data_IF_956302082193
#
_entry.id   IF_956302082193
#
_cell.length_a   1.000
_cell.length_b   1.000
_cell.length_c   1.000
_cell.angle_alpha   90.00
_cell.angle_beta   90.00
_cell.angle_gamma   90.00
#
_symmetry.space_group_name_H-M   'P 1'
#
loop_
_entity.id
_entity.type
_entity.pdbx_description
1 polymer ?
#
# COMPACT_ATOMS: atom_id res chain seq x y z
N UNK A 1 14.32 -20.43 3.39
CA UNK A 1 14.88 -19.28 3.24
C UNK A 1 14.20 -17.75 3.44
N UNK A 2 14.98 -16.73 3.63
CA UNK A 2 14.70 -15.31 3.90
C UNK A 2 15.10 -14.77 2.75
N UNK A 3 14.51 -13.50 2.36
CA UNK A 3 14.83 -12.34 1.59
C UNK A 3 14.30 -11.31 1.98
N UNK A 4 14.88 -10.23 2.00
CA UNK A 4 14.17 -8.74 2.46
C UNK A 4 15.20 -7.58 2.04
N UNK A 5 14.16 -6.45 1.40
CA UNK A 5 14.48 -5.81 0.30
C UNK A 5 14.24 -4.69 1.18
N UNK A 6 14.86 -3.38 0.90
CA UNK A 6 14.39 -1.98 1.92
C UNK A 6 14.28 -1.29 0.02
N UNK A 7 13.35 0.29 0.00
CA UNK A 7 13.15 0.48 -1.11
C UNK A 7 13.17 2.15 -0.32
N UNK A 8 13.64 2.89 -1.18
CA UNK A 8 13.53 4.45 -0.80
C UNK A 8 13.31 4.55 -1.99
N UNK A 9 11.95 5.71 -2.65
CA UNK A 9 10.88 6.31 -3.48
C UNK A 9 11.45 7.75 -3.70
N UNK A 10 12.15 8.43 -4.61
CA UNK A 10 12.50 9.70 -4.81
C UNK A 10 11.19 10.64 -4.95
N UNK A 11 10.75 9.47 -6.06
CA UNK A 11 9.31 10.29 -6.93
C UNK A 11 7.92 10.00 -5.66
N UNK A 12 7.09 10.89 -5.82
CA UNK A 12 6.10 10.55 -4.98
C UNK A 12 5.04 9.45 -5.09
N UNK A 13 4.09 8.96 -4.70
CA UNK A 13 3.47 7.87 -4.70
C UNK A 13 2.03 8.17 -5.00
N UNK A 14 0.97 8.46 -6.18
CA UNK A 14 0.43 8.95 -6.41
C UNK A 14 -0.71 7.90 -6.44
N UNK A 15 -2.15 8.01 -5.81
CA UNK A 15 -3.25 7.42 -5.83
C UNK A 15 -4.49 8.38 -5.87
N UNK A 16 -4.74 8.12 -7.73
CA UNK A 16 -5.79 8.82 -8.22
C UNK A 16 -7.34 7.64 -8.38
N UNK A 17 -8.38 7.66 -7.82
CA UNK A 17 -9.46 7.04 -7.99
C UNK A 17 -10.32 7.39 -7.80
N UNK A 18 -11.36 6.59 -8.00
CA UNK A 18 -13.02 7.00 -7.47
C UNK A 18 -13.14 6.40 -5.77
N UNK A 19 -13.77 7.33 -5.10
CA UNK A 19 -13.86 7.13 -3.76
C UNK A 19 -15.33 6.85 -3.16
N UNK A 20 -16.06 6.74 -2.57
CA UNK A 20 -17.53 6.33 -1.58
C UNK A 20 -16.96 6.27 -0.33
N UNK A 21 -17.29 7.14 0.67
CA UNK A 21 -17.04 7.13 2.07
C UNK A 21 -18.68 7.77 2.58
N UNK A 22 -18.73 7.16 3.86
CA UNK A 22 -20.22 7.68 4.50
C UNK A 22 -19.39 6.83 6.11
N UNK A 23 -18.94 7.89 6.79
CA UNK A 23 -18.79 7.07 8.15
C UNK A 23 -18.16 8.22 9.37
N UNK A 24 -17.13 7.79 9.61
CA UNK A 24 -16.13 8.60 10.27
C UNK A 24 -14.93 8.87 10.26
N UNK A 25 -14.46 9.81 9.89
CA UNK A 25 -12.38 9.76 9.75
C UNK A 25 -11.85 10.56 11.47
N UNK A 26 -11.16 9.55 11.91
CA UNK A 26 -10.88 10.32 14.00
C UNK A 26 -12.65 10.38 14.13
N UNK A 27 -12.57 11.56 14.29
CA UNK A 27 -14.70 11.79 15.03
C UNK A 27 -15.36 12.52 13.99
N UNK A 28 -14.80 12.83 12.93
CA UNK A 28 -15.48 13.72 12.17
C UNK A 28 -16.18 12.89 11.25
N UNK A 29 -17.76 12.99 11.36
CA UNK A 29 -18.30 12.62 10.08
C UNK A 29 -17.87 13.19 8.63
N UNK A 30 -18.08 12.43 7.79
CA UNK A 30 -17.70 12.37 6.46
C UNK A 30 -18.34 11.58 5.46
N UNK A 31 -19.31 12.09 4.25
CA UNK A 31 -19.75 11.31 3.38
C UNK A 31 -19.32 12.17 2.09
N UNK A 32 -19.16 11.26 0.77
CA UNK A 32 -18.64 12.01 -0.33
C UNK A 32 -18.96 10.49 -0.85
N UNK A 33 -18.97 11.32 -2.44
CA UNK A 33 -18.68 10.01 -3.58
C UNK A 33 -18.14 10.59 -4.73
N UNK A 34 -16.78 10.94 -5.63
CA UNK A 34 -16.16 11.56 -6.40
C UNK A 34 -14.68 10.70 -6.65
N UNK A 35 -14.13 11.49 -7.55
CA UNK A 35 -12.91 11.42 -7.61
C UNK A 35 -11.45 11.84 -5.67
N UNK A 36 -10.89 10.95 -5.88
CA UNK A 36 -9.56 11.14 -4.47
C UNK A 36 -8.40 11.09 -5.49
N UNK A 37 -7.69 12.10 -4.98
CA UNK A 37 -5.95 12.06 -4.92
C UNK A 37 -5.39 11.89 -3.63
N UNK A 38 -4.97 10.79 -3.52
CA UNK A 38 -3.72 10.77 -2.01
C UNK A 38 -2.45 10.28 -2.77
N UNK A 39 -1.75 11.41 -2.36
CA UNK A 39 -0.28 11.73 -2.87
C UNK A 39 0.79 11.24 -1.38
N UNK A 40 1.94 10.51 -1.34
CA UNK A 40 2.49 10.24 -0.42
C UNK A 40 3.82 10.23 -0.92
N UNK A 41 4.66 11.00 -0.01
CA UNK A 41 5.76 11.92 -0.59
C UNK A 41 7.02 10.87 0.60
N UNK A 42 8.49 10.96 -0.21
CA UNK A 42 9.51 10.45 0.56
C UNK A 42 9.37 8.86 1.22
N UNK A 43 8.27 8.27 -0.22
CA UNK A 43 8.25 6.82 0.43
C UNK A 43 8.80 5.52 0.50
N UNK A 44 9.04 5.19 2.00
CA UNK A 44 9.85 4.28 1.90
C UNK A 44 9.15 2.59 1.94
N UNK A 45 9.37 2.12 1.36
CA UNK A 45 9.15 0.21 1.65
C UNK A 45 10.06 -0.80 2.52
N UNK A 46 9.67 -1.29 3.09
CA UNK A 46 10.41 -2.63 3.87
C UNK A 46 9.73 -4.03 3.03
N UNK A 47 10.07 -4.94 2.38
CA UNK A 47 9.91 -6.15 2.29
C UNK A 47 10.26 -7.05 2.69
N UNK A 48 9.95 -8.17 3.35
CA UNK A 48 10.39 -9.47 3.11
C UNK A 48 9.42 -10.57 2.88
N UNK A 49 9.96 -11.88 2.60
CA UNK A 49 9.76 -12.86 2.43
C UNK A 49 10.43 -14.54 2.79
N UNK A 50 9.45 -14.84 3.35
CA UNK A 50 9.93 -16.37 3.52
C UNK A 50 9.15 -17.21 2.50
N UNK A 51 10.61 -18.39 2.30
CA UNK A 51 9.94 -19.40 1.41
C UNK A 51 10.62 -20.74 1.87
N UNK A 52 10.13 -21.52 1.36
CA UNK A 52 10.74 -22.89 1.62
C UNK A 52 11.13 -23.48 0.13
N UNK A 53 12.10 -24.43 -0.19
CA UNK A 53 12.19 -25.38 -1.57
C UNK A 53 11.61 -26.02 -1.39
N UNK A 54 11.14 -26.40 -2.79
CA UNK A 54 10.35 -27.41 -3.46
C UNK A 54 10.72 -28.03 -5.20
N UNK A 55 11.21 -29.07 -4.74
CA UNK A 55 12.17 -29.82 -6.30
C UNK A 55 10.62 -30.32 -7.06
N UNK A 56 11.33 -30.20 -8.48
CA UNK A 56 10.39 -30.33 -9.70
C UNK A 56 11.13 -30.80 -11.12
N UNK A 57 10.87 -31.39 -11.50
CA UNK A 57 12.10 -32.01 -12.92
C UNK A 57 14.11 -31.48 -12.31
N UNK A 58 14.26 -31.78 -11.31
CA UNK A 58 15.56 -32.15 -10.69
C UNK A 58 15.90 -30.77 -10.52
N UNK A 59 15.17 -29.46 -10.69
CA UNK A 59 15.67 -28.21 -10.27
C UNK A 59 15.04 -27.81 -8.66
N UNK A 60 15.65 -27.08 -8.24
CA UNK A 60 14.73 -26.17 -7.07
C UNK A 60 13.82 -25.08 -7.36
N UNK A 61 13.07 -25.27 -7.18
CA UNK A 61 12.03 -23.87 -6.98
C UNK A 61 11.59 -23.20 -5.65
N UNK A 62 10.93 -21.98 -5.60
CA UNK A 62 10.59 -21.49 -4.25
C UNK A 62 8.99 -21.69 -3.70
N UNK A 63 8.34 -22.00 -2.86
CA UNK A 63 7.54 -21.97 -2.25
C UNK A 63 6.74 -20.62 -1.37
N UNK A 64 6.46 -19.64 -1.44
CA UNK A 64 6.51 -18.80 -0.38
C UNK A 64 5.65 -18.81 0.83
N UNK A 65 5.62 -18.64 2.04
CA UNK A 65 4.83 -19.00 2.91
C UNK A 65 4.42 -18.03 3.41
N UNK A 66 5.52 -16.50 3.40
CA UNK A 66 4.69 -15.30 3.88
C UNK A 66 5.48 -14.46 2.74
N UNK A 67 4.46 -13.09 3.02
CA UNK A 67 4.96 -11.80 2.32
C UNK A 67 4.69 -10.97 3.59
N UNK A 68 6.00 -9.96 3.45
CA UNK A 68 5.71 -9.14 4.90
C UNK A 68 5.82 -7.60 3.72
N UNK A 69 4.82 -6.92 3.94
CA UNK A 69 4.79 -5.18 3.44
C UNK A 69 5.11 -4.20 4.71
N UNK A 70 5.75 -3.25 4.65
CA UNK A 70 5.75 -2.54 5.66
C UNK A 70 5.99 -1.01 4.75
N UNK A 71 5.11 0.07 5.21
CA UNK A 71 5.41 1.11 4.90
C UNK A 71 5.94 2.49 5.74
N UNK A 72 6.48 3.59 4.97
CA UNK A 72 6.63 5.01 5.75
C UNK A 72 6.48 5.77 4.43
N UNK A 73 6.04 7.25 4.43
CA UNK A 73 5.77 8.27 4.09
C UNK A 73 6.42 9.40 4.78
N UNK A 74 7.16 10.60 4.49
CA UNK A 74 7.29 11.54 5.26
C UNK A 74 5.96 12.55 5.00
N UNK A 75 4.95 12.38 4.60
CA UNK A 75 4.04 13.38 4.43
C UNK A 75 2.55 12.46 3.51
N UNK A 76 1.46 12.41 3.84
CA UNK A 76 0.16 12.34 2.86
C UNK A 76 -0.44 13.30 2.48
N UNK A 77 -0.70 13.80 0.68
CA UNK A 77 -1.40 14.62 0.84
C UNK A 77 -3.21 14.21 0.10
N UNK A 78 -4.13 14.81 0.61
CA UNK A 78 -5.36 14.08 0.92
C UNK A 78 -6.11 15.32 -0.23
N UNK A 79 -6.82 15.01 -1.31
CA UNK A 79 -7.96 15.88 -1.91
C UNK A 79 -9.00 14.93 -2.55
N UNK A 80 -10.02 14.97 -1.82
CA UNK A 80 -11.39 14.30 -2.09
C UNK A 80 -12.45 15.46 -2.48
N UNK A 81 -13.03 15.43 -3.90
CA UNK A 81 -14.20 16.13 -4.62
C UNK A 81 -16.05 15.12 -4.13
N UNK A 82 -16.42 16.28 -4.31
CA UNK A 82 -17.74 16.12 -3.66
C UNK A 82 -17.98 15.38 -2.52
N UNK A 83 -17.09 15.89 -1.06
CA UNK A 83 -17.48 15.66 0.07
C UNK A 83 -18.84 16.59 0.28
N UNK A 84 -19.83 15.88 0.91
CA UNK A 84 -20.86 16.37 1.61
C UNK A 84 -22.04 16.76 0.42
N UNK A 85 -22.30 15.88 -0.50
CA UNK A 85 -23.06 16.64 -1.74
C UNK A 85 -22.76 17.53 -2.26
N UNK A 86 -21.06 18.09 -2.29
CA UNK A 86 -20.74 19.56 -3.35
C UNK A 86 -20.37 20.52 -2.77
N UNK A 87 -21.33 20.48 -0.81
CA UNK A 87 -20.86 21.84 -0.54
C UNK A 87 -19.19 22.24 0.04
N UNK A 88 -19.24 23.45 -1.04
CA UNK A 88 -17.95 23.55 -1.10
C UNK A 88 -16.95 24.31 0.05
N UNK A 89 -17.84 25.12 1.28
CA UNK A 89 -17.20 25.26 2.34
C UNK A 89 -16.70 23.77 3.50
N UNK A 90 -17.94 22.90 3.55
CA UNK A 90 -17.73 21.97 4.23
C UNK A 90 -16.52 20.67 3.53
N UNK A 91 -16.61 20.41 2.72
CA UNK A 91 -15.18 20.12 1.58
C UNK A 91 -14.00 20.80 1.67
N UNK A 92 -13.52 21.89 1.47
CA UNK A 92 -12.66 22.61 1.76
C UNK A 92 -11.83 22.61 3.16
N UNK A 93 -13.00 22.63 3.99
CA UNK A 93 -12.43 22.27 5.57
C UNK A 93 -12.26 20.79 6.02
N UNK A 94 -13.26 19.90 5.52
CA UNK A 94 -12.60 18.86 5.56
C UNK A 94 -11.47 18.13 5.18
N UNK A 95 -10.90 18.62 4.12
CA UNK A 95 -9.56 18.28 2.87
C UNK A 95 -8.46 19.29 4.11
N UNK A 96 -9.22 20.21 4.50
CA UNK A 96 -8.39 21.16 5.30
C UNK A 96 -7.74 20.41 6.81
N UNK A 97 -8.78 19.72 7.05
CA UNK A 97 -8.36 18.75 8.06
C UNK A 97 -8.26 17.28 8.13
N UNK A 98 -8.09 16.81 7.41
CA UNK A 98 -7.75 15.43 6.74
C UNK A 98 -6.09 16.06 6.71
N UNK A 99 -5.37 16.79 5.77
CA UNK A 99 -4.39 17.26 5.55
C UNK A 99 -3.34 17.93 7.20
N UNK A 100 -4.09 18.50 7.95
CA UNK A 100 -3.73 18.62 9.02
C UNK A 100 -3.04 17.39 9.92
N UNK A 101 -4.18 16.74 10.41
CA UNK A 101 -3.37 15.23 10.65
C UNK A 101 -3.35 13.61 9.96
N UNK A 102 -2.77 14.30 8.63
CA UNK A 102 -2.88 13.57 7.63
C UNK A 102 -1.68 12.49 8.43
N UNK A 103 -0.62 12.61 9.72
CA UNK A 103 -0.20 11.50 9.91
C UNK A 103 -1.08 10.28 10.43
N UNK A 104 -1.83 11.42 11.56
CA UNK A 104 -2.76 10.17 11.92
C UNK A 104 -3.89 9.22 11.29
N UNK A 105 -4.12 10.00 10.06
CA UNK A 105 -4.93 9.64 9.15
C UNK A 105 -4.11 8.35 8.22
N UNK A 106 -2.74 8.46 7.96
CA UNK A 106 -2.01 7.34 7.56
C UNK A 106 -1.64 6.31 8.36
N UNK A 107 -1.44 6.40 9.68
CA UNK A 107 -1.49 5.27 10.41
C UNK A 107 -2.69 4.88 10.46
N UNK A 108 -3.73 5.18 10.73
CA UNK A 108 -5.23 4.45 10.59
C UNK A 108 -5.04 3.87 9.24
N UNK A 109 -4.90 4.67 8.13
CA UNK A 109 -4.98 3.49 6.87
C UNK A 109 -4.19 2.44 6.45
N UNK A 110 -3.26 2.73 6.79
CA UNK A 110 -1.11 1.86 6.88
C UNK A 110 -1.58 0.27 7.39
N UNK A 111 -2.57 -0.42 8.04
CA UNK A 111 -2.53 -1.89 8.23
C UNK A 111 -3.12 -2.41 7.24
N UNK A 112 -4.12 -1.43 7.08
CA UNK A 112 -5.20 -2.35 5.77
C UNK A 112 -4.47 -1.97 4.37
N UNK A 113 -3.49 -1.29 4.15
CA UNK A 113 -2.94 -1.07 3.09
C UNK A 113 -1.79 -2.20 2.73
N UNK A 114 -0.98 -2.61 3.92
CA UNK A 114 0.29 -3.10 4.11
C UNK A 114 -0.38 -4.72 4.14
N UNK A 115 -1.61 -5.14 4.94
CA UNK A 115 -1.88 -6.43 4.67
C UNK A 115 -2.34 -6.68 3.03
N UNK A 116 -3.52 -5.69 2.52
CA UNK A 116 -3.69 -5.97 1.35
C UNK A 116 -2.70 -5.95 0.32
N UNK A 117 -1.69 -5.06 0.35
CA UNK A 117 -0.09 -4.95 -0.69
C UNK A 117 0.51 -6.31 -0.30
N UNK A 118 0.51 -6.81 0.75
CA UNK A 118 1.54 -7.92 1.29
C UNK A 118 0.66 -8.98 0.59
N UNK A 119 -0.85 -9.53 0.59
CA UNK A 119 -1.24 -10.36 -0.03
C UNK A 119 -0.92 -10.31 -1.55
N UNK A 120 -1.21 -9.28 -2.05
CA UNK A 120 -1.41 -9.19 -3.56
C UNK A 120 -0.31 -9.41 -4.16
N UNK A 121 1.38 -9.25 -3.56
CA UNK A 121 2.44 -9.26 -3.79
C UNK A 121 2.81 -10.77 -2.98
N UNK A 122 2.37 -11.46 -2.10
CA UNK A 122 2.91 -12.87 -2.46
C UNK A 122 1.98 -13.44 -3.22
N UNK A 123 0.86 -13.36 -3.55
CA UNK A 123 0.27 -13.68 -4.68
C UNK A 123 1.15 -13.87 -6.11
N UNK A 124 1.99 -12.23 -5.88
CA UNK A 124 2.32 -12.11 -7.75
C UNK A 124 3.66 -13.17 -7.37
N UNK A 125 4.57 -12.90 -5.98
CA UNK A 125 6.00 -13.55 -6.22
C UNK A 125 5.66 -14.99 -5.90
N UNK A 126 4.77 -15.59 -5.13
CA UNK A 126 4.68 -17.34 -5.24
C UNK A 126 4.42 -17.73 -7.04
N UNK A 127 3.58 -17.05 -7.99
CA UNK A 127 3.56 -17.85 -8.98
C UNK A 127 4.71 -17.37 -9.86
N UNK A 128 5.72 -16.53 -9.40
CA UNK A 128 6.84 -16.13 -10.00
C UNK A 128 7.96 -17.55 -9.80
N UNK A 129 8.32 -17.49 -8.36
CA UNK A 129 8.88 -18.30 -7.80
C UNK A 129 8.86 -19.32 -8.09
N UNK A 130 7.59 -20.44 -8.60
CA UNK A 130 7.02 -21.70 -8.60
C UNK A 130 6.95 -22.11 -10.24
N UNK A 131 7.02 -20.46 -10.98
CA UNK A 131 7.40 -21.17 -12.64
C UNK A 131 8.91 -20.60 -12.57
N UNK A 132 9.72 -20.45 -12.66
CA UNK A 132 10.90 -20.44 -12.52
C UNK A 132 12.20 -20.99 -11.32
N UNK A 133 13.41 -21.94 -11.97
CA UNK A 133 14.00 -22.12 -10.78
C UNK A 133 14.77 -21.04 -9.93
N UNK A 134 15.29 -21.47 -9.39
CA UNK A 134 16.24 -20.04 -8.26
C UNK A 134 17.34 -19.62 -8.59
N UNK A 135 17.88 -20.79 -9.33
CA UNK A 135 19.33 -20.23 -9.58
C UNK A 135 19.11 -19.42 -11.05
N UNK A 136 18.12 -19.42 -11.65
CA UNK A 136 17.53 -18.89 -12.48
C UNK A 136 17.61 -17.10 -12.08
N UNK A 137 17.15 -17.02 -10.71
CA UNK A 137 16.41 -15.61 -10.23
C UNK A 137 17.50 -14.89 -9.41
N UNK A 138 18.24 -15.49 -8.92
CA UNK A 138 19.50 -15.11 -7.70
C UNK A 138 20.27 -15.82 -8.26
N UNK A 139 21.33 -15.66 -9.35
CA UNK A 139 22.46 -16.05 -9.91
C UNK A 139 23.58 -15.60 -8.66
N UNK A 140 24.24 -16.48 -8.25
CA UNK A 140 25.31 -16.69 -7.36
C UNK A 140 26.62 -15.21 -7.99
#
# INVERSE_FOLDING_TARGET
YKISLDADLDKPIILDGMYRIKGNILVLPIVGFGKSNLTLTNFRCHMAISAKPIEKDGRTYWQVEEFVFKLKASRLYVKLENLFNGDKALGDNMNRFLNDNWEILLQEMQPAFEDNLAAAFKEITNRMFLKTPIDLILPN
#
